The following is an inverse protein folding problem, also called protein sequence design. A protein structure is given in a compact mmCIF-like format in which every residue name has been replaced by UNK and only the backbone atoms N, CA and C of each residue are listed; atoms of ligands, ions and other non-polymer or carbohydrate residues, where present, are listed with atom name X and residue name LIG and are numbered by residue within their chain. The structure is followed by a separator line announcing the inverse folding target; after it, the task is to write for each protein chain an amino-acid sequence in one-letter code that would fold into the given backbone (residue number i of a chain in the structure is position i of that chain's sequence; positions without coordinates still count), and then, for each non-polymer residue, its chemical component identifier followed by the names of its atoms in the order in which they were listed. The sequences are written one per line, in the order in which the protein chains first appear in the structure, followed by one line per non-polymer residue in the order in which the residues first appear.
data_IF_969305206825
#
_entry.id   IF_969305206825
#
_cell.length_a   1.000
_cell.length_b   1.000
_cell.length_c   1.000
_cell.angle_alpha   90.00
_cell.angle_beta   90.00
_cell.angle_gamma   90.00
#
_symmetry.space_group_name_H-M   'P 1'
#
loop_
_entity.id
_entity.type
_entity.pdbx_description
1 polymer ?
#
# COMPACT_ATOMS: atom_id res chain seq x y z
N UNK A 1 -0.68 -12.36 -3.87
CA UNK A 1 0.59 -11.16 -3.60
C UNK A 1 2.25 -11.62 -3.06
N UNK A 2 2.91 -11.07 -3.06
CA UNK A 2 4.26 -11.10 -2.53
C UNK A 2 4.23 -10.49 -0.93
N UNK A 3 4.76 -11.42 0.23
CA UNK A 3 4.87 -10.65 1.78
C UNK A 3 6.07 -11.07 2.11
N UNK A 4 6.72 -10.15 2.68
CA UNK A 4 7.90 -10.58 4.00
C UNK A 4 7.91 -9.43 4.71
N UNK A 5 9.11 -9.98 5.91
CA UNK A 5 8.91 -9.18 7.14
C UNK A 5 10.04 -8.50 6.56
N UNK A 6 10.01 -7.10 7.28
CA UNK A 6 10.94 -5.60 7.48
C UNK A 6 11.45 -4.87 8.42
N UNK A 7 12.61 -5.38 9.12
CA UNK A 7 13.13 -4.50 10.31
C UNK A 7 12.01 -2.51 10.38
N UNK A 8 11.21 -2.33 10.69
CA UNK A 8 10.46 -0.98 10.36
C UNK A 8 11.12 0.06 11.20
N UNK A 9 11.86 -0.04 12.16
CA UNK A 9 12.28 0.26 13.08
C UNK A 9 14.00 0.87 12.29
N UNK A 10 14.40 0.09 11.16
CA UNK A 10 15.59 0.90 10.13
C UNK A 10 15.14 1.84 9.18
N UNK A 11 13.60 1.74 8.71
CA UNK A 11 13.30 2.76 7.71
C UNK A 11 13.53 3.82 7.98
N UNK A 12 14.13 5.07 7.18
CA UNK A 12 13.68 6.18 7.00
C UNK A 12 13.17 6.25 6.20
N UNK A 13 12.97 6.08 5.25
CA UNK A 13 12.29 6.86 3.95
C UNK A 13 12.19 5.57 3.19
N UNK A 14 11.24 6.52 1.80
CA UNK A 14 10.79 5.71 0.76
C UNK A 14 10.79 6.43 -0.53
N UNK A 15 11.60 6.38 -1.53
CA UNK A 15 11.08 6.80 -3.07
C UNK A 15 10.15 5.78 -3.81
N UNK A 16 9.37 6.20 -4.38
CA UNK A 16 8.72 5.29 -5.52
C UNK A 16 7.86 5.70 -6.78
N UNK A 17 7.91 5.30 -7.93
CA UNK A 17 6.92 6.06 -9.29
C UNK A 17 6.16 4.77 -9.04
N UNK A 18 5.34 5.49 -9.22
CA UNK A 18 3.64 5.30 -9.06
C UNK A 18 2.53 6.34 -8.57
N UNK A 19 0.83 5.83 -7.96
CA UNK A 19 0.26 6.74 -7.80
C UNK A 19 0.70 7.38 -6.22
N UNK A 20 0.40 9.05 -6.07
CA UNK A 20 0.70 9.84 -4.86
C UNK A 20 0.23 10.82 -4.60
N UNK A 21 1.08 11.49 -3.54
CA UNK A 21 1.79 11.70 -2.86
C UNK A 21 1.71 10.79 -1.22
N UNK A 22 0.98 10.42 -1.50
CA UNK A 22 0.02 9.72 -0.22
C UNK A 22 -0.32 8.02 -0.34
N UNK A 23 -0.57 7.23 0.29
CA UNK A 23 -1.12 5.97 0.51
C UNK A 23 -2.75 6.01 0.47
N UNK A 24 -2.77 5.45 -0.26
CA UNK A 24 -4.43 5.27 -0.76
C UNK A 24 -4.97 4.33 -0.43
N UNK A 25 -6.25 3.57 -0.71
CA UNK A 25 -7.33 2.80 -0.60
C UNK A 25 -7.82 2.65 -2.31
N UNK A 26 -8.53 1.75 -2.37
CA UNK A 26 -8.79 1.44 -3.78
C UNK A 26 -9.78 2.38 -4.66
N UNK A 27 -10.49 2.82 -3.89
CA UNK A 27 -11.93 3.45 -4.39
C UNK A 27 -11.66 5.10 -4.03
N UNK A 28 -9.85 5.77 -3.64
CA UNK A 28 -9.34 6.79 -3.48
C UNK A 28 -8.23 7.20 -4.68
N UNK A 29 -7.76 5.76 -5.58
CA UNK A 29 -7.11 6.46 -6.38
C UNK A 29 -6.94 7.23 -7.29
N UNK A 30 -8.27 7.34 -7.94
CA UNK A 30 -9.09 8.92 -8.75
C UNK A 30 -8.34 9.99 -8.59
N UNK A 31 -8.44 10.06 -6.79
CA UNK A 31 -7.76 11.45 -6.38
C UNK A 31 -6.40 11.32 -6.05
N UNK A 32 -5.81 10.31 -6.87
CA UNK A 32 -3.88 10.68 -6.50
C UNK A 32 -3.79 11.04 -8.10
N UNK A 33 -2.15 11.72 -7.57
CA UNK A 33 -1.47 11.90 -9.66
C UNK A 33 -0.28 10.49 -9.45
N UNK A 34 -0.11 10.94 -10.56
CA UNK A 34 1.25 9.62 -11.21
C UNK A 34 2.03 10.29 -11.17
N UNK A 35 3.15 9.71 -10.40
CA UNK A 35 4.89 10.58 -10.40
C UNK A 35 5.95 10.21 -9.60
N UNK A 36 7.03 10.46 -9.30
CA UNK A 36 7.97 10.12 -8.57
C UNK A 36 8.34 10.96 -7.33
N UNK A 37 8.08 9.96 -6.24
CA UNK A 37 7.30 10.48 -4.93
C UNK A 37 8.89 10.43 -3.85
N UNK A 38 8.84 11.45 -2.88
CA UNK A 38 9.70 10.65 -1.69
C UNK A 38 9.20 11.58 -0.73
N UNK A 39 9.46 10.45 0.27
CA UNK A 39 8.74 10.56 1.41
C UNK A 39 9.59 10.27 3.15
N UNK A 40 10.22 10.84 4.48
CA UNK A 40 10.89 10.54 4.87
C UNK A 40 9.86 9.85 6.17
N UNK A 41 10.16 8.77 6.35
CA UNK A 41 9.35 7.68 7.18
C UNK A 41 8.38 8.56 8.60
N UNK A 42 7.27 8.19 8.59
CA UNK A 42 6.90 8.35 9.70
C UNK A 42 5.40 7.61 10.55
N UNK A 43 5.47 7.51 11.34
CA UNK A 43 4.28 6.26 11.73
C UNK A 43 2.80 6.68 12.08
N UNK A 44 2.48 6.56 10.70
CA UNK A 44 1.02 6.93 10.69
C UNK A 44 -0.01 6.03 11.46
N UNK A 45 -0.95 6.94 11.85
CA UNK A 45 -2.15 6.53 12.23
C UNK A 45 -3.40 6.84 11.75
N UNK A 46 -4.08 5.32 11.51
CA UNK A 46 -5.26 5.50 11.10
C UNK A 46 -6.76 6.10 11.58
N UNK A 47 -7.13 6.99 10.67
CA UNK A 47 -8.05 7.56 11.89
C UNK A 47 -8.28 8.57 12.80
N UNK A 48 -7.10 8.73 13.27
CA UNK A 48 -6.91 10.01 14.42
C UNK A 48 -7.14 11.30 14.20
N UNK A 49 -7.15 11.75 15.04
CA UNK A 49 -7.70 13.10 14.94
C UNK A 49 -6.39 14.37 13.96
N UNK A 50 -7.11 15.21 13.66
CA UNK A 50 -6.52 16.73 12.43
C UNK A 50 -5.39 17.20 13.40
N UNK A 51 -5.39 16.88 14.68
CA UNK A 51 -4.62 17.18 15.79
C UNK A 51 -3.11 16.15 15.53
N UNK A 52 -3.25 15.48 15.68
CA UNK A 52 -2.42 13.99 15.88
C UNK A 52 -1.94 13.26 14.52
N UNK A 53 -2.28 13.89 13.09
CA UNK A 53 -2.63 13.66 11.67
C UNK A 53 -1.08 13.63 11.10
N UNK A 54 -0.26 12.51 10.88
CA UNK A 54 1.10 13.08 10.28
C UNK A 54 0.83 12.72 8.93
N UNK A 55 0.41 13.74 7.96
CA UNK A 55 0.06 13.74 6.19
C UNK A 55 1.66 14.36 6.12
N UNK A 56 1.82 13.93 4.48
CA UNK A 56 1.35 12.62 4.12
C UNK A 56 1.58 11.60 4.71
N UNK A 57 0.71 10.23 4.91
CA UNK A 57 0.68 9.27 5.19
C UNK A 57 1.93 8.80 5.05
N UNK A 58 2.46 7.66 5.34
CA UNK A 58 3.46 7.08 5.29
C UNK A 58 3.18 5.10 4.80
N UNK A 59 2.41 4.71 6.14
CA UNK A 59 2.23 3.57 6.23
C UNK A 59 0.98 3.13 5.45
N UNK A 60 0.86 1.99 5.10
CA UNK A 60 -0.14 1.12 4.02
C UNK A 60 0.08 1.47 2.55
N UNK A 61 -0.84 1.34 1.82
CA UNK A 61 -1.29 1.17 0.55
C UNK A 61 -0.98 2.20 -0.37
N UNK A 62 0.38 1.57 -1.19
CA UNK A 62 0.50 2.59 -2.59
C UNK A 62 0.01 2.17 -4.16
N UNK A 63 -0.43 2.68 -5.08
CA UNK A 63 -0.96 2.28 -5.98
C UNK A 63 0.21 2.54 -7.84
N UNK A 64 -0.13 1.40 -8.50
CA UNK A 64 0.34 1.71 -9.61
C UNK A 64 1.64 1.74 -9.92
N UNK A 65 2.25 0.77 -8.77
CA UNK A 65 4.20 1.02 -8.45
C UNK A 65 4.53 0.84 -9.83
N UNK A 66 5.71 1.07 -10.38
CA UNK A 66 7.15 0.78 -11.15
C UNK A 66 8.44 0.34 -10.43
N UNK A 67 8.82 1.40 -9.21
CA UNK A 67 9.87 0.95 -8.56
C UNK A 67 9.30 2.11 -7.40
N UNK A 68 9.90 1.29 -6.66
CA UNK A 68 10.36 1.36 -4.99
C UNK A 68 11.25 1.39 -4.21
N UNK A 69 12.00 2.45 -3.23
CA UNK A 69 13.08 2.09 -3.17
C UNK A 69 12.96 2.31 -1.32
N UNK A 70 13.36 1.09 -0.91
CA UNK A 70 12.97 1.41 0.88
C UNK A 70 14.31 2.67 1.32
N UNK A 71 14.22 3.04 2.19
CA UNK A 71 15.91 4.20 2.27
C UNK A 71 15.96 3.49 3.88
N UNK A 72 16.99 2.98 4.08
CA UNK A 72 17.52 2.79 5.39
C UNK A 72 18.93 2.54 5.41
N UNK A 73 19.86 2.71 6.44
CA UNK A 73 20.97 2.78 7.03
C UNK A 73 21.76 1.07 6.43
N UNK A 74 20.64 0.38 7.14
CA UNK A 74 21.19 -1.12 7.49
C UNK A 74 20.90 -2.24 5.93
N UNK A 75 19.80 -1.91 5.53
CA UNK A 75 18.80 -2.77 4.71
C UNK A 75 18.28 -1.99 3.32
N UNK A 76 18.81 -1.06 3.01
CA UNK A 76 18.53 -0.40 1.59
C UNK A 76 17.85 -1.54 1.02
N UNK A 77 16.40 -1.38 -0.13
CA UNK A 77 16.77 -1.94 -1.33
C UNK A 77 15.89 -0.98 -2.75
N UNK A 78 15.97 -1.72 -3.37
CA UNK A 78 14.90 -0.62 -4.41
C UNK A 78 14.30 -2.38 -4.94
N UNK A 79 13.26 -1.94 -5.53
CA UNK A 79 12.30 -3.38 -6.20
C UNK A 79 11.64 -2.56 -7.30
N UNK A 80 11.80 -3.04 -8.65
CA UNK A 80 11.15 -2.69 -9.66
C UNK A 80 10.24 -3.69 -9.99
N UNK A 81 9.13 -3.40 -10.80
CA UNK A 81 7.72 -4.10 -11.57
C UNK A 81 7.98 -4.12 -12.71
N UNK A 82 8.05 -5.13 -13.36
CA UNK A 82 7.54 -5.28 -14.74
C UNK A 82 6.12 -5.49 -14.81
N UNK A 83 5.05 -5.66 -13.96
CA UNK A 83 3.98 -5.73 -14.20
C UNK A 83 3.18 -4.42 -14.18
N UNK A 84 2.38 -3.88 -15.02
CA UNK A 84 1.73 -2.74 -14.78
C UNK A 84 0.50 -3.12 -13.77
N UNK A 85 0.49 -1.73 -12.79
CA UNK A 85 -0.89 -2.16 -11.58
C UNK A 85 -0.57 -2.29 -10.39
N UNK A 86 0.39 -2.85 -10.13
CA UNK A 86 1.35 -3.49 -9.26
C UNK A 86 1.14 -2.47 -7.75
N UNK A 87 -0.21 -3.08 -7.03
CA UNK A 87 0.20 -2.71 -5.80
C UNK A 87 1.32 -2.71 -4.67
N UNK A 88 1.56 -1.49 -3.89
CA UNK A 88 2.84 -1.93 -2.59
C UNK A 88 2.31 -1.41 -1.22
N UNK A 89 2.27 -2.42 -0.15
CA UNK A 89 1.90 -2.19 0.87
C UNK A 89 3.14 -1.98 1.73
N UNK A 90 3.58 -1.24 2.69
CA UNK A 90 4.76 -0.70 3.28
C UNK A 90 3.55 -0.57 4.76
N UNK A 91 3.92 -1.66 5.73
CA UNK A 91 4.13 -1.34 7.42
C UNK A 91 2.30 -1.05 7.30
N UNK A 92 2.02 -1.71 8.42
CA UNK A 92 0.48 -1.38 9.08
C UNK A 92 0.68 -0.09 9.71
N UNK A 93 -0.11 0.71 9.32
CA UNK A 93 -0.72 1.80 10.17
C UNK A 93 -1.09 1.44 11.79
N UNK A 94 -1.05 2.17 12.66
CA UNK A 94 -1.27 2.00 14.22
C UNK A 94 -2.56 2.23 14.13
N UNK A 95 -3.73 1.66 14.96
CA UNK A 95 -4.99 1.45 15.30
C UNK A 95 -5.20 2.92 16.16
N UNK A 96 -6.31 3.76 16.16
CA UNK A 96 -6.40 4.92 16.64
C UNK A 96 -7.40 4.33 18.02
N UNK A 97 -6.50 4.15 19.29
CA UNK A 97 -7.24 4.42 20.81
C UNK A 97 -8.70 4.12 20.52
N UNK A 98 -9.31 3.77 21.28
CA UNK A 98 -10.73 3.74 21.77
C UNK A 98 -12.12 4.08 20.49
N UNK A 99 -11.46 3.57 19.08
CA UNK A 99 -12.24 3.77 18.11
C UNK A 99 -12.76 2.36 17.74
N UNK A 100 -14.14 2.79 17.02
CA UNK A 100 -14.42 1.26 15.88
C UNK A 100 -14.12 0.87 15.16
N UNK A 101 -13.23 -0.10 15.28
CA UNK A 101 -12.28 -0.83 14.06
C UNK A 101 -13.37 -1.50 13.32
N UNK A 102 -14.82 -1.00 13.08
CA UNK A 102 -14.96 -2.33 12.29
C UNK A 102 -14.90 -1.50 10.83
N UNK A 103 -14.56 -0.37 10.37
CA UNK A 103 -14.25 0.54 9.04
C UNK A 103 -12.90 0.19 8.23
N UNK A 104 -12.20 -0.49 8.89
CA UNK A 104 -10.07 -0.85 8.81
C UNK A 104 -10.66 -2.14 7.67
N UNK A 105 -10.34 -1.67 6.44
CA UNK A 105 -9.84 -2.92 5.62
C UNK A 105 -8.48 -3.64 6.61
N UNK A 106 -8.54 -5.00 6.37
CA UNK A 106 -7.42 -5.62 6.87
C UNK A 106 -6.15 -5.68 6.11
N UNK A 107 -5.16 -5.29 6.48
CA UNK A 107 -3.96 -5.36 6.01
C UNK A 107 -2.91 -6.83 5.90
N UNK A 108 -2.41 -6.94 4.95
CA UNK A 108 -1.32 -8.29 4.73
C UNK A 108 -0.82 -8.39 6.14
N UNK A 109 -0.55 -9.75 5.96
CA UNK A 109 0.47 -10.39 7.67
C UNK A 109 2.08 -9.91 6.90
N UNK A 110 2.29 -9.22 7.70
CA UNK A 110 3.83 -9.38 7.14
C UNK A 110 3.89 -7.35 7.16
N UNK A 111 5.12 -6.91 6.86
CA UNK A 111 5.62 -5.24 6.62
C UNK A 111 5.69 -4.81 5.23
N UNK A 112 6.35 -5.35 4.30
CA UNK A 112 6.33 -5.39 2.81
C UNK A 112 5.30 -6.46 2.09
N UNK A 113 4.76 -5.87 1.29
CA UNK A 113 4.04 -6.54 0.21
C UNK A 113 3.74 -6.01 -1.44
N UNK A 114 3.97 -6.72 -2.29
CA UNK A 114 3.04 -6.62 -3.04
C UNK A 114 2.28 -7.44 -3.74
N UNK A 115 1.12 -6.31 -4.08
CA UNK A 115 -0.06 -7.18 -4.46
C UNK A 115 -0.84 -6.55 -5.40
N UNK A 116 -1.84 -7.66 -6.39
CA UNK A 116 -2.37 -7.46 -7.41
C UNK A 116 -4.00 -6.48 -7.22
N UNK A 117 -4.32 -6.73 -6.12
CA UNK A 117 -5.51 -5.42 -5.61
C UNK A 117 -5.17 -5.42 -4.41
N UNK A 118 -5.91 -4.24 -3.79
CA UNK A 118 -6.00 -3.53 -2.40
C UNK A 118 -7.51 -3.45 -1.84
N UNK A 119 -7.92 -3.82 -1.23
CA UNK A 119 -9.32 -3.38 -0.20
C UNK A 119 -9.84 -1.90 -0.60
N UNK A 120 -11.27 -1.36 -0.72
CA UNK A 120 -11.49 -0.27 -0.50
C UNK A 120 -12.09 0.19 1.02
N UNK A 121 -11.63 1.54 1.07
CA UNK A 121 -12.08 2.04 2.29
C UNK A 121 -13.44 1.91 2.71
N UNK A 122 -13.68 1.45 3.33
CA UNK A 122 -14.99 1.71 3.59
C UNK A 122 -16.04 2.56 4.28
N UNK A 123 -16.97 2.71 3.70
CA UNK A 123 -18.64 4.26 3.52
C UNK A 123 -19.19 4.05 4.40
N UNK A 124 -20.42 4.90 5.23
CA UNK A 124 -21.15 4.68 5.67
C UNK A 124 -22.19 3.83 4.60
N UNK A 125 -22.25 3.58 3.72
CA UNK A 125 -23.20 2.87 2.96
C UNK A 125 -22.60 1.07 2.79
N UNK A 126 -23.90 0.76 2.68
CA UNK A 126 -23.71 -0.85 2.86
C UNK A 126 -23.09 -1.51 1.46
N UNK A 127 -21.80 -1.91 1.10
CA UNK A 127 -21.09 -2.57 0.10
C UNK A 127 -21.96 -2.46 -1.22
N UNK A 128 -23.21 -3.36 -1.31
CA UNK A 128 -23.58 -3.19 -2.62
C UNK A 128 -24.23 -1.95 -3.09
N UNK A 129 -24.12 -1.14 -2.54
CA UNK A 129 -24.60 0.03 -2.69
C UNK A 129 -23.64 1.50 -3.02
N UNK A 130 -22.52 0.83 -2.76
CA UNK A 130 -21.06 1.39 -3.35
C UNK A 130 -20.94 0.89 -4.40
N UNK A 131 -20.30 2.37 -5.29
CA UNK A 131 -19.85 2.25 -6.69
C UNK A 131 -18.75 1.13 -7.37
N UNK A 132 -18.09 0.61 -8.27
CA UNK A 132 -17.63 -0.44 -8.63
C UNK A 132 -16.19 -0.57 -8.26
N UNK A 133 -15.57 0.86 -7.98
CA UNK A 133 -14.64 0.64 -7.01
C UNK A 133 -14.25 0.46 -5.94
N UNK A 134 -15.66 0.77 -5.41
CA UNK A 134 -15.68 0.02 -3.93
C UNK A 134 -16.46 -1.38 -3.09
N UNK A 135 -16.32 -2.12 -4.47
CA UNK A 135 -16.62 -3.22 -4.61
C UNK A 135 -15.11 -4.24 -3.94
N UNK A 136 -15.39 -5.47 -3.64
CA UNK A 136 -14.22 -6.63 -2.96
C UNK A 136 -13.48 -6.95 -4.77
N UNK A 137 -12.00 -6.63 -4.53
CA UNK A 137 -11.32 -6.85 -5.95
C UNK A 137 -11.53 -8.84 -6.07
N UNK A 138 -11.68 -9.06 -7.04
CA UNK A 138 -12.30 -10.44 -7.33
C UNK A 138 -11.53 -11.04 -8.60
N UNK A 139 -9.80 -10.92 -8.03
CA UNK A 139 -8.98 -11.38 -8.91
C UNK A 139 -9.44 -13.23 -9.17
N UNK A 140 -10.04 -13.90 -9.65
CA UNK A 140 -10.11 -15.29 -10.29
C UNK A 140 -9.49 -15.86 -11.41
N UNK A 141 -8.59 -16.84 -10.67
CA UNK A 141 -8.00 -17.75 -11.39
C UNK A 141 -8.79 -18.83 -12.06
N UNK A 142 -9.08 -19.15 -13.18
CA UNK A 142 -10.06 -20.08 -13.88
C UNK A 142 -9.21 -21.35 -14.26
N UNK A 143 -9.51 -22.46 -14.14
CA UNK A 143 -8.88 -23.84 -14.67
C UNK A 143 -8.56 -23.28 -15.95
N UNK A 144 -7.27 -23.66 -16.66
CA UNK A 144 -6.70 -23.22 -17.73
C UNK A 144 -6.26 -22.01 -18.29
N UNK A 145 -6.44 -21.27 -17.15
CA UNK A 145 -5.60 -19.83 -17.51
C UNK A 145 -4.02 -20.04 -17.29
N UNK A 146 -2.98 -18.89 -18.19
CA UNK A 146 -1.76 -18.91 -17.48
C UNK A 146 -1.23 -18.90 -16.39
N UNK A 147 -2.32 -18.57 -15.06
CA UNK A 147 -2.04 -18.15 -13.65
C UNK A 147 -1.75 -16.27 -13.83
N UNK A 148 -1.73 -15.86 -12.84
CA UNK A 148 -1.09 -14.70 -12.36
C UNK A 148 0.40 -14.77 -12.13
N UNK A 149 1.47 -13.63 -13.01
CA UNK A 149 2.43 -13.56 -12.93
C UNK A 149 2.96 -12.66 -12.19
N UNK A 150 3.53 -12.57 -11.57
CA UNK A 150 4.34 -10.84 -10.22
C UNK A 150 6.00 -11.21 -10.59
N UNK A 151 6.25 -10.59 -11.59
CA UNK A 151 7.54 -9.84 -11.75
C UNK A 151 8.43 -8.68 -11.10
N UNK A 152 9.18 -9.11 -10.25
CA UNK A 152 9.87 -8.34 -9.30
C UNK A 152 11.08 -8.14 -9.68
N UNK A 153 11.81 -7.33 -9.32
CA UNK A 153 13.31 -7.84 -9.68
C UNK A 153 13.50 -6.53 -8.25
N UNK A 154 14.32 -7.61 -7.07
CA UNK A 154 15.30 -6.45 -6.09
C UNK A 154 16.07 -6.65 -6.25
N UNK A 155 17.32 -4.94 -5.95
CA UNK A 155 18.11 -4.78 -5.90
C UNK A 155 18.94 -4.12 -4.35
N UNK A 156 19.69 -4.97 -4.22
CA UNK A 156 20.37 -4.59 -2.40
C UNK A 156 21.27 -3.76 -3.09
N UNK A 157 22.50 -3.61 -3.71
CA UNK A 157 23.35 -2.89 -3.89
C UNK A 157 23.14 -1.62 -3.72
N UNK A 158 24.14 -0.95 -2.55
CA UNK A 158 24.39 0.32 -2.30
C UNK A 158 24.76 1.14 -3.27
#
# INVERSE_FOLDING_TARGET
GLTFSYPEKNCSGMKWMGRGPYRVWKNRIPGTNYGVWHKEYNNTITGESFENLVYPEFKGYHANMYWATLESDTTPFTVYSRNDGIFFHVFTPEEPKGRVKDTMPKFPEGDISFLLDIPAICSFKPIEQQGPNSQPGNIRIKSGDEGLHLNLMFDFRQ
#
